data_IF_678303526233
#
_entry.id   IF_678303526233
#
_cell.length_a   1.000
_cell.length_b   1.000
_cell.length_c   1.000
_cell.angle_alpha   90.00
_cell.angle_beta   90.00
_cell.angle_gamma   90.00
#
_symmetry.space_group_name_H-M   'P 1'
#
loop_
_entity.id
_entity.type
_entity.pdbx_description
1 polymer ?
#
# COMPACT_ATOMS: atom_id res chain seq x y z
N UNK A 1 23.14 5.70 14.73
CA UNK A 1 22.41 6.43 15.26
C UNK A 1 21.34 6.21 16.50
N UNK A 2 21.95 7.05 17.77
CA UNK A 2 21.78 6.99 18.80
C UNK A 2 19.98 7.21 19.14
N UNK A 3 19.38 5.76 19.27
CA UNK A 3 17.67 6.41 19.48
C UNK A 3 17.38 6.08 20.83
N UNK A 4 16.27 7.41 21.06
CA UNK A 4 16.05 7.47 22.50
C UNK A 4 14.48 8.11 21.75
N UNK A 5 13.54 7.85 22.93
CA UNK A 5 12.03 8.35 22.98
C UNK A 5 11.81 9.79 22.19
N UNK A 6 12.83 10.54 22.95
CA UNK A 6 12.27 12.08 22.48
C UNK A 6 12.86 12.23 21.17
N UNK A 7 13.76 11.76 20.15
CA UNK A 7 14.34 11.65 18.88
C UNK A 7 13.23 11.30 18.18
N UNK A 8 13.08 10.05 18.62
CA UNK A 8 11.84 9.34 17.58
C UNK A 8 10.14 10.11 17.23
N UNK A 9 10.14 10.90 18.59
CA UNK A 9 9.01 11.16 18.74
C UNK A 9 9.23 12.76 17.57
N UNK A 10 10.39 13.63 18.13
CA UNK A 10 10.94 14.77 17.04
C UNK A 10 10.52 14.32 15.71
N UNK A 11 11.55 13.07 15.38
CA UNK A 11 11.12 12.90 14.12
C UNK A 11 10.03 12.40 13.35
N UNK A 12 9.58 12.07 14.08
CA UNK A 12 8.19 11.83 13.49
C UNK A 12 7.07 13.27 13.64
N UNK A 13 7.39 13.82 14.03
CA UNK A 13 6.72 14.90 14.43
C UNK A 13 7.00 15.99 13.36
N UNK A 14 8.39 15.89 12.91
CA UNK A 14 9.30 16.76 11.75
C UNK A 14 9.04 16.10 10.59
N UNK A 15 8.21 14.93 10.43
CA UNK A 15 7.55 14.14 9.10
C UNK A 15 6.18 14.04 9.42
N UNK A 16 5.34 14.93 10.02
CA UNK A 16 3.96 15.75 9.77
C UNK A 16 2.96 14.68 10.01
N UNK A 17 3.39 13.89 11.23
CA UNK A 17 2.27 12.89 12.16
C UNK A 17 2.58 13.51 13.74
N UNK A 18 1.23 13.03 14.09
CA UNK A 18 1.08 13.65 15.24
C UNK A 18 0.78 12.27 16.23
N UNK A 19 1.50 11.97 17.20
CA UNK A 19 1.59 10.54 17.93
C UNK A 19 0.62 10.63 19.34
N UNK A 20 -0.28 10.02 19.80
CA UNK A 20 -0.65 10.14 21.08
C UNK A 20 0.27 8.82 22.03
N UNK A 21 0.78 8.01 21.33
CA UNK A 21 1.49 7.25 22.51
C UNK A 21 2.99 6.21 21.86
N UNK A 22 3.71 6.61 22.59
CA UNK A 22 4.80 5.48 21.97
C UNK A 22 5.58 4.01 22.87
N UNK A 23 5.89 3.62 22.72
CA UNK A 23 6.64 2.04 23.51
C UNK A 23 7.51 1.86 22.58
N UNK A 24 8.42 2.40 22.93
CA UNK A 24 9.95 2.00 22.23
C UNK A 24 10.49 0.72 22.71
N UNK A 25 10.27 -0.06 23.67
CA UNK A 25 10.40 -1.37 23.68
C UNK A 25 12.45 -1.46 23.50
N UNK A 26 12.97 -0.38 23.93
CA UNK A 26 14.69 0.25 23.89
C UNK A 26 15.03 -0.09 25.19
N UNK A 27 14.26 -0.17 25.68
CA UNK A 27 14.91 -0.61 27.63
C UNK A 27 14.96 -1.63 27.89
N UNK A 28 16.12 -2.41 28.79
CA UNK A 28 16.62 -3.52 28.97
C UNK A 28 15.70 -4.36 29.50
N UNK A 29 14.45 -3.29 30.89
CA UNK A 29 14.35 -4.22 31.75
C UNK A 29 13.07 -4.80 32.05
N UNK A 30 12.44 -4.35 31.03
CA UNK A 30 10.96 -4.75 30.30
C UNK A 30 10.80 -5.21 28.94
N UNK A 31 10.33 -6.47 28.26
CA UNK A 31 10.02 -6.85 27.38
C UNK A 31 8.59 -6.33 27.04
N UNK A 32 8.93 -4.53 26.38
CA UNK A 32 8.03 -3.83 25.67
C UNK A 32 7.95 -4.35 24.54
N UNK A 33 6.48 -4.21 24.08
CA UNK A 33 6.29 -4.30 22.33
C UNK A 33 6.86 -3.25 21.96
N UNK A 34 7.68 -3.20 21.34
CA UNK A 34 7.65 -1.86 19.81
C UNK A 34 6.31 -1.57 19.53
N UNK A 35 5.88 -0.02 19.55
CA UNK A 35 4.66 0.48 19.57
C UNK A 35 4.49 2.07 18.89
N UNK A 36 3.93 1.86 18.12
CA UNK A 36 3.25 4.00 17.77
C UNK A 36 1.94 3.94 17.24
N UNK A 37 0.54 4.53 18.61
CA UNK A 37 -0.11 5.35 18.09
C UNK A 37 -0.03 6.07 17.43
N UNK A 38 -0.57 6.11 15.86
CA UNK A 38 -0.40 7.52 14.90
C UNK A 38 -2.09 8.38 14.78
N UNK A 39 -2.11 9.49 15.46
CA UNK A 39 -3.39 10.24 14.70
C UNK A 39 -3.69 10.47 13.83
N UNK A 40 -4.76 9.68 13.45
CA UNK A 40 -5.88 10.01 12.36
C UNK A 40 -5.67 11.36 11.17
N UNK A 41 -5.78 12.23 13.04
CA UNK A 41 -5.80 13.50 12.08
C UNK A 41 -4.94 14.57 11.66
N UNK A 42 -3.82 13.84 11.79
CA UNK A 42 -2.16 14.41 11.24
C UNK A 42 -2.75 14.92 10.02
N UNK A 43 -3.25 13.88 9.13
CA UNK A 43 -3.26 14.42 7.30
C UNK A 43 -4.14 13.61 6.79
N UNK A 44 -5.20 14.19 5.66
CA UNK A 44 -6.24 12.92 5.42
C UNK A 44 -4.93 11.99 4.47
N UNK A 45 -5.57 10.72 4.42
CA UNK A 45 -4.60 9.64 3.78
C UNK A 45 -3.38 9.40 4.82
N UNK A 46 -3.23 9.91 6.18
CA UNK A 46 -1.83 9.43 6.76
C UNK A 46 -1.88 7.97 7.20
N UNK A 47 -3.36 7.12 6.74
CA UNK A 47 -3.18 5.71 7.41
C UNK A 47 -2.82 5.08 6.73
N UNK A 48 -3.18 5.18 4.98
CA UNK A 48 -2.26 4.64 3.75
C UNK A 48 -1.00 4.52 3.81
N UNK A 49 -0.48 5.44 4.03
CA UNK A 49 1.33 5.87 4.17
C UNK A 49 1.70 5.19 5.28
N UNK A 50 1.08 5.39 6.84
CA UNK A 50 1.50 4.54 8.15
C UNK A 50 2.06 2.75 7.52
N UNK A 51 0.72 2.86 7.06
CA UNK A 51 0.29 1.26 6.57
C UNK A 51 1.58 1.25 6.07
N UNK A 52 1.66 1.57 4.57
CA UNK A 52 3.40 1.02 3.42
C UNK A 52 4.74 1.49 4.74
N UNK A 53 4.45 2.66 4.87
CA UNK A 53 5.92 2.41 5.16
C UNK A 53 5.83 1.45 6.62
N UNK A 54 5.47 0.73 7.52
CA UNK A 54 5.26 -0.19 8.17
C UNK A 54 5.41 -1.29 7.72
N UNK A 55 4.51 -1.71 6.92
CA UNK A 55 5.05 -3.02 5.82
C UNK A 55 6.03 -2.84 5.31
N UNK A 56 6.48 -2.03 4.51
CA UNK A 56 8.34 -2.12 4.17
C UNK A 56 8.95 -2.01 5.36
N UNK A 57 8.74 -1.57 6.67
CA UNK A 57 10.22 -1.93 7.52
C UNK A 57 9.59 -3.39 8.59
N UNK A 58 8.78 -4.20 7.72
CA UNK A 58 8.27 -5.34 8.70
C UNK A 58 7.32 -5.05 10.05
N UNK A 59 6.91 -4.25 10.27
CA UNK A 59 6.36 -3.46 11.38
C UNK A 59 4.71 -3.80 10.55
N UNK A 60 3.74 -4.19 12.10
CA UNK A 60 2.11 -5.02 11.87
C UNK A 60 1.65 -3.50 11.98
N UNK A 61 1.11 -2.99 11.17
CA UNK A 61 -0.28 -2.00 11.28
C UNK A 61 -1.87 -2.61 11.58
N UNK A 62 -2.30 -2.13 12.07
CA UNK A 62 -3.87 -1.92 12.46
C UNK A 62 -4.43 -0.94 12.68
N UNK A 63 -5.85 -0.76 12.51
CA UNK A 63 -6.51 0.11 12.93
C UNK A 63 -7.68 0.33 13.80
N UNK A 64 -7.39 1.25 14.90
CA UNK A 64 -8.30 1.29 16.13
C UNK A 64 -9.50 1.57 16.01
N UNK A 65 -10.15 1.56 17.18
CA UNK A 65 -12.04 1.65 16.63
C UNK A 65 -11.82 3.72 16.78
N UNK A 66 -11.14 4.26 16.94
CA UNK A 66 -10.97 5.51 16.41
C UNK A 66 -10.87 6.04 14.83
N UNK A 67 -10.17 4.94 14.06
CA UNK A 67 -9.38 4.59 13.17
C UNK A 67 -7.63 5.22 13.31
N UNK A 68 -7.36 5.33 14.30
CA UNK A 68 -6.14 5.44 14.83
C UNK A 68 -5.07 4.50 14.40
N UNK A 69 -4.14 5.01 13.82
CA UNK A 69 -2.98 3.58 13.23
C UNK A 69 -2.37 3.14 14.54
N UNK A 70 -2.14 1.43 14.82
CA UNK A 70 -1.64 1.11 16.11
C UNK A 70 -0.42 0.77 14.82
N UNK A 71 0.94 1.16 15.37
CA UNK A 71 2.21 0.06 14.60
C UNK A 71 2.98 -0.32 15.63
N UNK A 72 3.13 -1.80 15.16
CA UNK A 72 4.11 -2.36 16.38
C UNK A 72 4.74 -3.51 15.94
N UNK A 73 5.93 -3.98 16.45
CA UNK A 73 7.10 -4.34 16.27
C UNK A 73 7.08 -6.13 16.92
N UNK A 74 7.25 -7.18 16.90
CA UNK A 74 7.06 -8.41 17.96
C UNK A 74 8.10 -8.25 18.95
N UNK A 75 7.53 -8.76 20.23
CA UNK A 75 8.92 -8.76 21.09
C UNK A 75 10.08 -9.85 20.78
N UNK A 76 10.61 -9.22 21.15
CA UNK A 76 12.49 -9.63 20.91
C UNK A 76 13.17 -9.30 22.06
N UNK A 77 13.84 -10.33 22.52
CA UNK A 77 15.24 -10.13 23.40
C UNK A 77 16.12 -9.71 22.76
N UNK A 78 16.44 -9.58 21.24
CA UNK A 78 17.63 -9.23 20.44
C UNK A 78 17.53 -7.58 20.60
N UNK A 79 18.76 -7.45 21.29
CA UNK A 79 18.97 -5.23 21.76
C UNK A 79 18.98 -5.36 19.92
N UNK A 80 19.98 -5.64 19.02
CA UNK A 80 20.49 -5.87 18.16
C UNK A 80 18.86 -5.67 17.30
N UNK A 81 18.70 -6.50 16.72
CA UNK A 81 17.00 -6.55 15.93
C UNK A 81 16.35 -5.35 16.61
N UNK A 82 15.55 -5.35 17.84
CA UNK A 82 14.79 -4.20 17.92
C UNK A 82 15.30 -2.52 17.41
N UNK A 83 16.91 -2.50 17.54
CA UNK A 83 17.43 -1.40 16.77
C UNK A 83 17.63 -1.34 15.48
N UNK A 84 17.86 -2.04 14.73
CA UNK A 84 17.24 -2.20 12.91
C UNK A 84 15.79 -1.85 13.07
N UNK A 85 15.25 -2.83 13.84
CA UNK A 85 13.83 -2.69 13.38
C UNK A 85 13.63 -1.07 13.01
N UNK A 86 13.93 -0.51 14.30
CA UNK A 86 13.33 0.98 14.17
C UNK A 86 13.83 1.97 13.49
N UNK A 87 15.47 1.34 12.78
CA UNK A 87 15.91 1.79 11.70
C UNK A 87 15.39 1.56 10.59
N UNK A 88 15.08 0.76 10.22
CA UNK A 88 14.42 0.34 9.46
C UNK A 88 12.59 0.82 8.88
N UNK A 89 12.22 1.41 10.10
CA UNK A 89 11.29 1.81 9.95
C UNK A 89 11.10 3.49 10.02
N UNK A 90 12.10 3.90 10.57
CA UNK A 90 12.33 5.51 10.45
C UNK A 90 13.18 5.88 8.89
N UNK A 91 13.73 5.06 8.64
CA UNK A 91 13.78 5.14 6.86
C UNK A 91 12.78 4.81 5.81
N UNK A 92 11.86 4.30 6.37
CA UNK A 92 10.71 3.84 5.55
C UNK A 92 10.05 5.23 4.97
N UNK A 93 9.38 5.44 6.60
CA UNK A 93 8.98 6.55 7.12
C UNK A 93 9.54 7.46 6.23
N UNK A 94 10.79 8.48 6.52
CA UNK A 94 11.82 9.42 5.62
C UNK A 94 11.47 9.51 4.51
N UNK A 95 11.62 7.93 3.93
CA UNK A 95 11.45 8.14 2.23
C UNK A 95 10.09 8.18 1.57
N UNK A 96 9.27 7.41 2.21
CA UNK A 96 8.03 7.48 1.71
C UNK A 96 7.46 8.81 2.09
N UNK A 97 7.58 9.65 3.00
CA UNK A 97 7.33 11.63 3.06
C UNK A 97 8.28 12.33 2.65
N UNK A 98 9.01 11.68 1.88
CA UNK A 98 9.91 12.47 1.05
C UNK A 98 8.90 12.43 -0.77
N UNK A 99 8.77 11.44 -0.66
CA UNK A 99 8.09 11.01 -1.76
C UNK A 99 6.21 11.50 -1.95
N UNK A 100 5.92 11.43 -0.83
CA UNK A 100 4.26 12.67 -0.34
C UNK A 100 4.68 14.07 -0.44
N UNK A 101 6.00 14.54 -0.42
CA UNK A 101 5.77 16.04 -0.06
C UNK A 101 4.44 16.74 -1.05
N UNK A 102 4.82 16.60 -2.25
CA UNK A 102 3.75 17.26 -3.01
C UNK A 102 2.60 16.82 -2.23
N UNK A 103 1.66 15.82 -2.55
CA UNK A 103 0.81 15.56 -1.51
C UNK A 103 0.21 16.20 -0.68
N UNK A 104 1.22 16.35 0.63
CA UNK A 104 1.43 17.00 1.70
C UNK A 104 0.99 18.94 1.96
N UNK A 105 1.72 19.19 0.63
CA UNK A 105 1.77 20.33 0.33
C UNK A 105 0.44 20.70 -0.05
N UNK A 106 -0.12 20.43 -1.28
CA UNK A 106 -1.54 20.11 -1.52
C UNK A 106 -2.60 20.01 -0.26
N UNK A 107 -2.91 19.33 0.72
CA UNK A 107 -3.30 19.15 1.94
C UNK A 107 -3.39 20.66 2.33
N UNK A 108 -2.02 21.02 2.89
CA UNK A 108 -1.42 22.54 3.88
C UNK A 108 -3.12 23.25 2.59
N UNK A 109 -2.21 23.56 1.68
CA UNK A 109 -3.07 24.58 0.89
C UNK A 109 -4.97 24.34 0.79
N UNK A 110 -5.27 23.53 1.22
CA UNK A 110 -6.78 22.71 1.15
C UNK A 110 -6.98 22.14 1.00
N UNK A 111 -6.48 21.40 -0.49
CA UNK A 111 -6.70 20.21 -1.05
C UNK A 111 -7.58 18.84 -0.13
N UNK A 112 -8.89 18.65 -0.22
CA UNK A 112 -9.29 17.75 0.48
C UNK A 112 -9.07 16.68 -0.44
N UNK A 113 -9.45 15.23 -0.27
CA UNK A 113 -9.19 13.99 -1.09
C UNK A 113 -10.69 13.65 -0.69
N UNK A 114 -11.56 13.27 -2.02
CA UNK A 114 -12.54 12.72 -1.73
C UNK A 114 -13.08 11.51 -1.77
N UNK A 115 -11.75 10.54 -1.25
CA UNK A 115 -11.64 9.26 -0.78
C UNK A 115 -10.73 8.52 0.11
N UNK A 116 -10.72 8.44 1.56
CA UNK A 116 -9.40 8.13 2.43
C UNK A 116 -9.56 6.57 2.34
N UNK A 117 -8.90 6.01 2.67
CA UNK A 117 -8.52 3.79 2.55
C UNK A 117 -9.61 3.55 4.12
N UNK A 118 -8.78 4.43 5.02
CA UNK A 118 -9.01 3.43 6.32
C UNK A 118 -10.80 4.15 6.63
N UNK A 119 -11.35 5.34 6.29
CA UNK A 119 -12.28 5.71 6.37
C UNK A 119 -13.85 5.05 5.89
N UNK A 120 -13.42 3.97 4.59
CA UNK A 120 -14.07 2.84 4.00
C UNK A 120 -13.73 1.87 3.97
N UNK A 121 -12.68 1.00 4.86
CA UNK A 121 -12.43 -0.27 5.15
C UNK A 121 -13.35 -1.07 5.55
N UNK A 122 -14.31 -0.58 6.21
CA UNK A 122 -15.82 -1.70 7.80
C UNK A 122 -16.59 -1.57 6.72
N UNK A 123 -17.13 -1.01 5.53
CA UNK A 123 -18.30 -0.91 4.62
C UNK A 123 -18.09 -1.44 3.18
N UNK A 124 -16.44 -1.89 2.49
CA UNK A 124 -16.42 -2.14 1.62
C UNK A 124 -16.24 -3.86 1.24
N UNK A 125 -16.11 -4.43 2.57
CA UNK A 125 -15.26 -5.62 2.47
C UNK A 125 -16.64 -6.81 3.07
N UNK A 126 -17.20 -7.78 2.10
CA UNK A 126 -17.43 -9.23 2.88
C UNK A 126 -17.27 -10.34 1.62
N UNK A 127 -17.02 -10.37 0.41
CA UNK A 127 -17.12 -11.29 -0.71
C UNK A 127 -15.76 -11.82 -1.23
N UNK A 128 -14.76 -11.00 -1.35
CA UNK A 128 -13.86 -11.21 -1.95
C UNK A 128 -12.45 -11.61 -1.40
N UNK A 129 -12.33 -11.54 0.08
CA UNK A 129 -11.41 -11.74 1.00
C UNK A 129 -11.49 -13.26 1.38
N UNK A 130 -12.31 -13.69 0.71
CA UNK A 130 -12.32 -15.52 1.09
C UNK A 130 -11.96 -15.78 -0.28
N UNK A 131 -11.92 -15.24 -1.45
CA UNK A 131 -11.10 -15.54 -2.52
C UNK A 131 -9.50 -15.84 -2.62
N UNK A 132 -9.18 -17.06 -3.19
CA UNK A 132 -7.76 -17.30 -3.09
C UNK A 132 -7.16 -16.01 -3.97
N UNK A 133 -6.35 -16.01 -3.09
CA UNK A 133 -5.12 -15.22 -4.15
C UNK A 133 -4.69 -15.48 -5.46
N UNK A 134 -4.78 -14.80 -6.36
CA UNK A 134 -4.98 -15.82 -8.01
C UNK A 134 -3.01 -14.88 -8.06
N UNK A 135 -2.43 -15.86 -8.38
CA UNK A 135 -0.91 -15.94 -9.05
C UNK A 135 -1.02 -14.92 -10.18
N UNK A 136 0.11 -14.63 -10.60
CA UNK A 136 0.10 -13.25 -10.85
C UNK A 136 -0.21 -13.72 -12.64
N UNK A 137 -1.16 -13.28 -13.23
CA UNK A 137 -1.00 -13.32 -14.81
C UNK A 137 -0.04 -12.49 -15.80
N UNK A 138 0.23 -13.72 -16.51
CA UNK A 138 1.19 -13.15 -17.47
C UNK A 138 0.40 -11.89 -17.91
N UNK A 139 1.35 -10.75 -18.36
CA UNK A 139 0.79 -9.64 -18.60
C UNK A 139 0.41 -9.68 -20.21
N UNK A 140 1.40 -10.15 -20.67
CA UNK A 140 0.99 -10.86 -22.23
C UNK A 140 -0.20 -11.05 -22.60
N UNK A 141 -0.55 -11.79 -21.79
CA UNK A 141 -1.91 -12.96 -21.53
C UNK A 141 -3.06 -11.38 -21.81
N UNK A 142 -2.82 -10.46 -21.48
CA UNK A 142 -4.23 -9.53 -21.06
C UNK A 142 -3.74 -7.85 -21.73
N UNK A 143 -2.74 -7.91 -22.25
CA UNK A 143 -1.54 -6.55 -22.70
C UNK A 143 -2.54 -6.26 -24.28
N UNK A 144 -3.03 -6.84 -24.91
CA UNK A 144 -3.50 -6.44 -26.35
C UNK A 144 -5.12 -5.91 -25.89
N UNK A 145 -5.50 -6.07 -24.87
CA UNK A 145 -6.61 -5.44 -24.71
C UNK A 145 -6.66 -4.19 -23.86
N UNK A 146 -5.37 -3.90 -24.11
CA UNK A 146 -4.94 -2.83 -23.12
C UNK A 146 -4.82 -1.50 -24.50
N UNK A 147 -5.12 -0.34 -24.05
CA UNK A 147 -5.16 0.81 -25.17
C UNK A 147 -3.88 1.13 -25.54
N UNK A 148 -3.49 0.86 -26.53
CA UNK A 148 -1.76 1.21 -27.30
C UNK A 148 -1.05 2.09 -26.81
N UNK A 149 -0.96 3.32 -26.65
CA UNK A 149 -0.57 4.22 -26.31
C UNK A 149 0.00 3.62 -24.84
N UNK A 150 -0.60 3.38 -23.96
CA UNK A 150 -0.46 2.86 -22.44
C UNK A 150 0.25 1.52 -22.14
N UNK A 151 0.18 0.81 -22.95
CA UNK A 151 0.98 -0.48 -22.80
C UNK A 151 1.90 -0.93 -22.37
N UNK A 152 3.11 0.30 -22.43
CA UNK A 152 4.63 0.33 -21.91
C UNK A 152 4.19 0.53 -20.61
N UNK A 153 3.42 1.51 -20.11
CA UNK A 153 2.69 2.16 -19.02
C UNK A 153 2.76 0.90 -17.96
N UNK A 154 1.52 0.77 -18.38
CA UNK A 154 0.47 -0.96 -18.09
C UNK A 154 1.89 -1.92 -17.23
N UNK A 155 2.85 -1.99 -18.76
CA UNK A 155 4.12 -3.33 -17.85
C UNK A 155 4.81 -3.06 -17.26
N UNK A 156 5.38 -1.91 -17.28
CA UNK A 156 6.08 -0.71 -16.24
C UNK A 156 5.72 -1.13 -14.60
N UNK A 157 3.95 -0.78 -14.82
CA UNK A 157 3.46 -0.84 -13.30
C UNK A 157 3.29 -2.10 -13.06
N UNK A 158 3.12 -3.08 -13.95
CA UNK A 158 3.25 -4.64 -13.49
C UNK A 158 4.67 -5.09 -12.74
N UNK A 159 5.74 -4.42 -13.51
CA UNK A 159 6.90 -5.27 -13.47
C UNK A 159 6.91 -4.47 -11.85
N UNK A 160 7.11 -3.32 -11.56
CA UNK A 160 7.18 -2.77 -9.92
C UNK A 160 5.92 -3.38 -8.80
N UNK A 161 5.20 -4.40 -9.37
CA UNK A 161 4.41 -5.03 -8.26
C UNK A 161 2.92 -4.83 -8.35
N UNK A 162 2.58 -3.21 -9.19
CA UNK A 162 1.64 -3.13 -9.16
C UNK A 162 0.44 -3.49 -10.04
N UNK A 163 -0.15 -4.59 -9.84
CA UNK A 163 -0.94 -5.39 -11.03
C UNK A 163 -1.97 -5.05 -11.30
N UNK A 164 -2.25 -4.97 -12.44
CA UNK A 164 -3.60 -3.96 -13.43
C UNK A 164 -4.67 -4.94 -14.06
N UNK A 165 -5.96 -4.63 -13.26
CA UNK A 165 -7.12 -5.23 -14.10
C UNK A 165 -7.45 -5.01 -15.92
N UNK A 166 -7.68 -3.22 -15.48
CA UNK A 166 -8.26 -2.59 -16.42
C UNK A 166 -7.58 -1.29 -16.28
N UNK A 167 -7.69 -1.00 -17.39
CA UNK A 167 -7.09 0.63 -18.29
C UNK A 167 -7.60 1.53 -19.15
N UNK A 168 -7.98 2.54 -18.84
CA UNK A 168 -8.41 3.36 -20.10
C UNK A 168 -7.39 4.52 -20.31
N UNK A 169 -6.84 4.98 -21.49
CA UNK A 169 -5.46 5.52 -21.30
C UNK A 169 -6.43 6.97 -21.31
N UNK A 170 -7.72 7.14 -21.69
CA UNK A 170 -8.23 8.83 -21.37
C UNK A 170 -7.75 9.21 -23.22
N UNK A 171 -6.99 8.87 -23.93
CA UNK A 171 -6.16 9.66 -25.22
C UNK A 171 -7.47 9.55 -26.56
N UNK A 172 -7.61 10.47 -27.46
CA UNK A 172 -8.88 10.40 -28.49
C UNK A 172 -8.26 8.89 -29.19
N UNK A 173 -6.79 9.32 -29.28
CA UNK A 173 -6.38 8.06 -30.43
C UNK A 173 -6.80 6.58 -30.12
N UNK A 174 -6.79 6.36 -28.93
CA UNK A 174 -7.19 5.24 -28.41
C UNK A 174 -8.85 4.63 -28.93
N UNK A 175 -9.54 6.05 -28.75
CA UNK A 175 -10.61 6.11 -28.52
C UNK A 175 -11.68 7.27 -29.27
N UNK A 176 -11.46 6.57 -30.60
CA UNK A 176 -11.68 7.14 -31.62
C UNK A 176 -13.80 7.50 -32.33
N UNK A 177 -13.86 6.66 -31.49
CA UNK A 177 -15.69 6.57 -31.84
C UNK A 177 -16.55 6.89 -30.18
N UNK A 178 -15.79 7.41 -28.71
CA UNK A 178 -16.36 8.02 -28.10
C UNK A 178 -15.16 9.20 -27.64
N UNK A 179 -16.15 10.17 -26.58
CA UNK A 179 -15.49 11.11 -26.01
C UNK A 179 -14.36 10.44 -25.36
N UNK A 180 -12.94 11.52 -25.23
CA UNK A 180 -11.95 10.45 -24.26
C UNK A 180 -12.31 10.83 -23.10
N UNK A 181 -12.21 9.47 -22.34
CA UNK A 181 -12.49 9.30 -20.95
C UNK A 181 -11.52 10.07 -20.06
N UNK A 182 -11.87 9.99 -18.63
CA UNK A 182 -10.80 10.30 -17.84
C UNK A 182 -9.65 9.56 -17.65
N UNK A 183 -8.40 9.24 -17.86
CA UNK A 183 -7.72 8.29 -17.79
C UNK A 183 -7.61 7.51 -16.39
N UNK A 184 -7.77 6.20 -16.28
CA UNK A 184 -7.95 5.58 -15.23
C UNK A 184 -7.11 4.19 -15.44
N UNK A 185 -6.77 3.92 -14.22
CA UNK A 185 -6.24 2.38 -14.23
C UNK A 185 -6.89 1.81 -12.58
N UNK A 186 -7.10 0.47 -12.76
CA UNK A 186 -7.68 -0.87 -12.05
C UNK A 186 -6.60 -1.53 -11.47
N UNK A 187 -6.54 -1.46 -10.47
CA UNK A 187 -5.50 -2.45 -9.82
C UNK A 187 -6.00 -3.51 -8.75
N UNK A 188 -5.52 -4.54 -8.92
CA UNK A 188 -6.13 -6.07 -8.27
C UNK A 188 -5.29 -5.82 -6.98
N UNK A 189 -6.40 -5.78 -5.73
CA UNK A 189 -5.87 -6.16 -4.63
C UNK A 189 -5.06 -7.51 -4.19
N UNK A 190 -5.99 -8.49 -4.92
CA UNK A 190 -4.93 -10.00 -4.99
C UNK A 190 -4.03 -10.57 -5.10
N UNK A 191 -2.64 -8.97 -5.79
CA UNK A 191 -1.41 -9.07 -6.71
C UNK A 191 -0.76 -9.44 -5.23
N UNK A 192 -1.37 -9.22 -4.02
CA UNK A 192 -0.62 -9.96 -2.47
C UNK A 192 -1.59 -9.41 -1.54
N UNK A 193 -1.47 -9.94 -0.15
CA UNK A 193 -2.18 -9.17 0.98
C UNK A 193 -1.94 -8.10 1.48
N UNK A 194 -2.99 -7.69 2.18
CA UNK A 194 -2.65 -5.98 2.39
C UNK A 194 -1.94 -4.89 1.53
N UNK A 195 -2.24 -5.29 0.35
CA UNK A 195 -1.45 -4.40 -0.64
C UNK A 195 -2.95 -2.90 -0.85
N UNK A 196 -3.87 -2.62 -0.56
CA UNK A 196 -4.92 -1.60 -0.67
C UNK A 196 -4.23 -0.28 -0.28
N UNK A 197 -3.68 -0.47 0.89
CA UNK A 197 -2.81 0.82 1.19
C UNK A 197 -1.80 0.99 0.67
N UNK A 198 -1.17 0.32 -0.26
CA UNK A 198 -0.43 1.01 -1.13
C UNK A 198 0.27 1.26 -2.33
N UNK A 199 -1.64 1.11 -3.03
CA UNK A 199 -2.21 1.47 -3.97
C UNK A 199 -2.95 3.11 -3.49
N UNK A 200 -3.52 2.98 -2.60
CA UNK A 200 -3.58 4.73 -2.11
C UNK A 200 -2.31 5.81 -2.12
N UNK A 201 -1.25 4.90 -1.31
CA UNK A 201 -0.39 5.56 -1.13
C UNK A 201 0.36 5.77 -3.00
N UNK A 202 0.14 4.86 -3.65
CA UNK A 202 0.71 5.21 -5.00
C UNK A 202 0.03 6.65 -5.82
N UNK A 203 -1.05 6.32 -5.76
CA UNK A 203 -1.83 7.23 -6.11
C UNK A 203 -1.66 8.86 -5.68
N UNK A 204 -1.85 8.87 -4.36
CA UNK A 204 -1.18 10.41 -3.77
C UNK A 204 0.13 10.64 -3.77
N UNK A 205 0.96 9.71 -4.11
CA UNK A 205 2.43 10.35 -4.79
C UNK A 205 2.58 10.33 -5.95
N UNK A 206 1.48 10.02 -7.20
CA UNK A 206 1.27 10.21 -8.39
C UNK A 206 0.53 11.27 -8.60
N UNK A 207 -0.44 12.00 -8.03
CA UNK A 207 -0.70 13.25 -7.46
C UNK A 207 -2.59 12.79 -8.69
N UNK A 208 -2.86 11.22 -8.10
CA UNK A 208 -3.56 10.61 -8.81
C UNK A 208 -5.29 10.84 -7.86
N UNK A 209 -6.12 10.36 -8.44
CA UNK A 209 -7.24 9.98 -7.39
C UNK A 209 -7.43 8.77 -6.78
N UNK A 210 -7.46 8.52 -6.05
CA UNK A 210 -7.33 7.29 -5.59
C UNK A 210 -9.00 6.45 -5.17
N UNK A 211 -9.87 5.55 -5.53
CA UNK A 211 -11.24 5.73 -4.79
C UNK A 211 -11.50 3.74 -5.22
N UNK A 212 -12.37 3.49 -4.25
CA UNK A 212 -12.82 1.93 -4.14
C UNK A 212 -13.51 1.95 -5.96
N UNK A 213 -13.44 0.49 -6.48
CA UNK A 213 -13.61 0.52 -8.33
C UNK A 213 -15.17 -0.71 -7.60
N UNK A 214 -16.32 0.07 -8.46
CA UNK A 214 -18.01 -0.74 -8.58
C UNK A 214 -17.58 -2.35 -8.57
N UNK A 215 -18.51 -3.05 -7.96
CA UNK A 215 -18.10 -4.58 -7.97
C UNK A 215 -16.84 -5.09 -8.44
N UNK A 216 -16.48 -6.58 -7.62
CA UNK A 216 -15.30 -6.74 -7.74
C UNK A 216 -14.05 -6.63 -8.39
N UNK A 217 -13.73 -5.27 -7.93
CA UNK A 217 -12.44 -4.55 -8.31
C UNK A 217 -12.58 -3.34 -6.97
N UNK A 218 -10.90 -3.43 -6.49
CA UNK A 218 -11.07 -2.47 -4.95
C UNK A 218 -10.34 -1.36 -4.96
N UNK A 219 -9.60 -0.86 -6.01
CA UNK A 219 -8.96 0.27 -5.84
C UNK A 219 -9.13 0.83 -7.15
N UNK A 220 -9.52 1.58 -7.97
CA UNK A 220 -9.45 2.43 -9.28
C UNK A 220 -8.74 3.76 -8.90
N UNK A 221 -7.87 3.80 -9.18
CA UNK A 221 -6.98 5.06 -9.63
C UNK A 221 -7.11 6.24 -10.92
N UNK A 222 -7.21 7.39 -10.94
CA UNK A 222 -7.99 8.59 -11.70
C UNK A 222 -6.91 9.86 -11.74
N UNK A 223 -6.55 10.44 -12.97
CA UNK A 223 -5.83 11.33 -13.24
C UNK A 223 -6.83 12.94 -12.87
N UNK A 224 -6.46 13.19 -11.90
CA UNK A 224 -6.89 14.81 -11.83
C UNK A 224 -7.23 15.42 -12.71
N UNK A 225 -8.55 16.29 -12.51
CA UNK A 225 -8.82 17.41 -13.99
C UNK A 225 -8.11 18.10 -14.03
N UNK A 226 -7.94 18.48 -15.42
CA UNK A 226 -6.70 19.62 -16.40
C UNK A 226 -5.65 19.38 -15.84
N UNK A 227 -4.95 18.11 -15.17
CA UNK A 227 -3.62 17.66 -15.59
C UNK A 227 -3.01 16.79 -17.35
N UNK A 228 -1.88 17.29 -17.63
CA UNK A 228 -1.75 16.42 -18.81
C UNK A 228 -1.66 14.90 -18.87
N UNK A 229 -2.23 14.41 -19.51
CA UNK A 229 -2.50 13.27 -19.66
C UNK A 229 -1.49 12.18 -19.55
N UNK A 230 -0.51 12.27 -20.60
CA UNK A 230 1.20 11.69 -20.92
C UNK A 230 2.09 12.03 -19.93
N UNK A 231 2.02 13.51 -18.96
CA UNK A 231 2.61 13.31 -18.01
C UNK A 231 2.58 12.79 -16.85
N UNK A 232 1.25 12.74 -16.88
CA UNK A 232 0.09 11.89 -15.49
C UNK A 232 0.79 10.74 -15.73
N UNK A 233 0.57 10.01 -16.59
CA UNK A 233 0.84 8.45 -16.92
C UNK A 233 2.64 8.42 -16.66
N UNK A 234 3.59 8.15 -17.27
CA UNK A 234 4.68 9.22 -16.93
C UNK A 234 5.12 9.38 -15.55
N UNK A 235 4.51 10.45 -14.91
CA UNK A 235 4.81 9.95 -13.27
C UNK A 235 4.45 8.96 -12.52
N UNK A 236 3.17 8.48 -12.92
CA UNK A 236 2.53 7.44 -12.38
C UNK A 236 3.61 6.16 -11.97
N UNK A 237 3.99 5.57 -13.62
CA UNK A 237 4.95 4.74 -13.30
C UNK A 237 6.32 5.49 -12.62
N UNK A 238 6.98 6.44 -12.82
CA UNK A 238 7.85 7.00 -11.63
C UNK A 238 7.77 6.67 -10.20
N UNK A 239 6.09 7.36 -9.80
CA UNK A 239 5.97 6.87 -8.17
C UNK A 239 6.08 5.48 -7.93
N UNK A 240 5.60 4.85 -9.34
CA UNK A 240 5.51 3.51 -8.92
C UNK A 240 6.94 2.63 -8.95
N UNK A 241 7.80 2.68 -9.59
CA UNK A 241 9.15 2.15 -9.43
C UNK A 241 9.67 3.16 -7.95
N UNK A 242 10.03 4.38 -7.53
CA UNK A 242 10.12 4.83 -6.14
C UNK A 242 9.45 3.82 -5.50
N UNK A 243 8.31 3.85 -5.43
CA UNK A 243 7.33 3.41 -4.32
C UNK A 243 8.10 1.24 -4.05
N UNK A 244 7.91 0.96 -5.17
CA UNK A 244 8.68 -0.61 -5.29
C UNK A 244 9.97 -0.96 -4.98
N UNK A 245 10.97 0.61 -4.97
CA UNK A 245 12.08 0.41 -4.51
C UNK A 245 11.82 0.10 -2.53
N UNK A 246 11.08 0.54 -2.48
CA UNK A 246 10.26 0.48 -0.76
C UNK A 246 9.55 -0.63 -0.65
N UNK A 247 9.03 -1.17 -1.18
CA UNK A 247 8.03 -2.49 -1.14
C UNK A 247 8.38 -3.70 -1.41
N UNK A 248 9.06 -3.82 -2.59
CA UNK A 248 9.85 -5.01 -3.07
C UNK A 248 10.31 -5.95 -1.85
N UNK A 249 11.42 -5.79 -0.79
CA UNK A 249 11.70 -6.35 0.21
C UNK A 249 10.36 -7.32 0.83
N UNK A 250 9.17 -6.25 1.04
CA UNK A 250 8.45 -6.58 1.77
C UNK A 250 7.34 -7.58 1.24
N UNK A 251 7.19 -7.14 -0.40
CA UNK A 251 6.51 -8.25 -1.31
C UNK A 251 7.10 -9.64 -1.48
N UNK A 252 8.22 -10.01 -1.39
CA UNK A 252 9.13 -11.21 -1.53
C UNK A 252 8.92 -12.23 -0.43
N UNK A 253 8.86 -11.20 0.84
CA UNK A 253 8.37 -12.22 2.15
C UNK A 253 6.84 -12.34 2.28
N UNK A 254 6.16 -11.74 1.71
CA UNK A 254 4.85 -12.19 1.92
C UNK A 254 4.66 -13.13 0.70
N UNK A 255 5.26 -13.05 -0.37
CA UNK A 255 5.10 -13.97 -1.64
C UNK A 255 5.76 -15.69 -1.06
N UNK A 256 6.72 -15.71 -0.11
CA UNK A 256 7.13 -16.39 -0.11
C UNK A 256 6.56 -17.76 1.77
N UNK A 257 5.78 -16.64 2.28
CA UNK A 257 4.56 -16.68 3.51
C UNK A 257 3.04 -17.41 2.87
N UNK A 258 3.30 -17.07 1.35
CA UNK A 258 1.87 -17.39 0.61
C UNK A 258 2.04 -18.96 0.30
N UNK A 259 3.09 -19.65 -0.27
CA UNK A 259 3.48 -20.16 -0.37
C UNK A 259 3.72 -21.60 0.57
N UNK A 260 4.11 -20.97 1.61
CA UNK A 260 4.15 -21.66 2.85
C UNK A 260 2.89 -22.35 3.44
N UNK A 261 1.72 -21.15 3.50
CA UNK A 261 0.52 -21.70 3.78
C UNK A 261 -0.22 -22.28 2.86
N UNK A 262 -0.29 -22.27 1.63
CA UNK A 262 -0.43 -23.23 0.32
C UNK A 262 0.01 -25.07 0.54
N UNK A 263 1.19 -24.80 0.93
CA UNK A 263 1.42 -26.29 1.35
C UNK A 263 0.54 -27.26 2.87
N UNK A 264 0.27 -26.08 4.02
CA UNK A 264 -0.30 -26.43 5.00
C UNK A 264 -1.76 -27.01 4.77
N UNK A 265 -2.03 -26.04 3.93
CA UNK A 265 -4.04 -26.29 3.48
C UNK A 265 -3.60 -27.65 2.31
N UNK A 266 -2.79 -27.92 1.58
CA UNK A 266 -2.99 -28.90 0.54
C UNK A 266 -2.60 -29.82 1.39
N UNK A 267 -1.84 -29.98 1.99
CA UNK A 267 -1.35 -31.01 3.38
C UNK A 267 -3.00 -31.74 3.98
N UNK A 268 -3.08 -30.44 4.49
CA UNK A 268 -4.88 -30.76 5.59
C UNK A 268 -6.05 -31.17 5.18
N UNK A 269 -6.20 -30.62 3.23
CA UNK A 269 -7.34 -31.35 2.53
C UNK A 269 -7.04 -32.96 2.29
N UNK A 270 -5.52 -33.08 1.65
CA UNK A 270 -5.04 -34.57 1.43
C UNK A 270 -6.03 -36.02 2.84
N UNK A 271 -5.74 -34.92 4.24
CA UNK A 271 -5.66 -35.94 4.91
C UNK A 271 -7.48 -36.36 5.55
N UNK A 272 -8.13 -35.47 5.03
CA UNK A 272 -9.57 -34.70 5.29
C UNK A 272 -10.10 -35.74 4.01
N UNK A 273 -9.46 -35.79 3.44
CA UNK A 273 -10.38 -36.63 1.94
C UNK A 273 -10.12 -38.09 1.90
N UNK A 274 -9.21 -38.77 3.24
CA UNK A 274 -9.44 -40.05 3.49
C UNK A 274 -10.14 -40.48 4.78
N UNK A 275 -11.06 -39.80 5.17
CA UNK A 275 -11.55 -39.68 6.40
C UNK A 275 -13.40 -39.53 6.27
N UNK A 276 -13.42 -39.44 4.56
CA UNK A 276 -14.95 -39.75 4.18
C UNK A 276 -15.40 -40.95 3.35
N UNK A 277 -14.25 -41.64 3.53
CA UNK A 277 -14.72 -42.97 2.74
C UNK A 277 -14.35 -44.26 4.04
N UNK A 278 -15.20 -44.57 5.13
CA UNK A 278 -15.36 -45.05 5.55
C UNK A 278 -17.43 -45.24 6.35
#
# INVERSE_FOLDING_TARGET
>A
MTFSHEKIVKFLHEKGFDIHNISTGLVDELGEQPMILFDHGSYPGMEAHVFTAANSAFWTPRLDENGDVIVSYPRTSNKEERILAWERLLVSIRRLTGLLQVYREHIMAGSIPSTIWAHHDTDWYRELRDAPYHEKENICMFIDYVDPSIRTHIKALNEYGFKTLESCSGLPRDHLDRAPYRPYVMLDERAYPGCIPHFFTLADIADWIPSYAPHNFDVYIRIRKHCVIEESWSKLVQSAKSLDLILSPYRQIVRSASSDIDEVRTLNDSFSMRLVNR
#
